data_IF_450676389838
#
_entry.id   IF_450676389838
#
_cell.length_a   1.000
_cell.length_b   1.000
_cell.length_c   1.000
_cell.angle_alpha   90.00
_cell.angle_beta   90.00
_cell.angle_gamma   90.00
#
_symmetry.space_group_name_H-M   'P 1'
#
loop_
_entity.id
_entity.type
_entity.pdbx_description
1 polymer ?
#
# COMPACT_ATOMS: atom_id res chain seq x y z
N UNK A 1 14.24 -3.99 17.28
CA UNK A 1 15.41 -3.76 16.05
C UNK A 1 16.59 -4.00 16.46
N UNK A 2 17.68 -4.34 15.67
CA UNK A 2 19.53 -4.39 15.71
C UNK A 2 19.40 -3.03 15.12
N UNK A 3 20.82 -2.69 15.83
CA UNK A 3 21.42 -1.70 15.65
C UNK A 3 21.50 -1.23 14.12
N UNK A 4 21.99 -2.06 13.48
CA UNK A 4 22.10 -1.90 12.02
C UNK A 4 20.78 -1.09 11.11
N UNK A 5 19.63 -1.64 11.67
CA UNK A 5 18.69 -1.43 11.14
C UNK A 5 18.42 -0.18 11.56
N UNK A 6 18.09 0.17 12.93
CA UNK A 6 18.06 1.09 13.62
C UNK A 6 18.55 2.85 12.75
N UNK A 7 20.13 2.47 12.81
CA UNK A 7 21.14 3.48 11.79
C UNK A 7 20.14 3.84 10.41
N UNK A 8 19.89 2.84 9.93
CA UNK A 8 19.39 2.82 8.38
C UNK A 8 18.37 3.32 8.32
N UNK A 9 17.73 2.92 9.35
CA UNK A 9 16.12 3.62 9.33
C UNK A 9 15.94 4.94 10.10
N UNK A 10 16.62 5.92 10.78
CA UNK A 10 16.91 6.85 10.99
C UNK A 10 18.05 7.45 10.71
N UNK A 11 18.66 7.18 9.81
CA UNK A 11 19.34 7.92 9.36
C UNK A 11 20.80 8.69 10.18
N UNK A 12 21.20 8.05 10.92
CA UNK A 12 22.31 8.72 12.60
C UNK A 12 23.23 7.47 12.67
N UNK A 13 24.22 7.84 12.87
CA UNK A 13 25.36 7.51 13.50
C UNK A 13 25.36 6.66 14.60
N UNK A 14 26.15 5.86 14.91
CA UNK A 14 26.11 4.93 16.24
C UNK A 14 26.72 5.31 17.27
N UNK A 15 27.46 6.88 17.34
CA UNK A 15 27.39 7.48 18.03
C UNK A 15 25.95 8.26 18.59
N UNK A 16 25.31 8.77 17.73
CA UNK A 16 24.42 9.14 17.96
C UNK A 16 22.80 7.98 18.35
N UNK A 17 22.97 6.55 17.96
CA UNK A 17 22.26 6.22 18.82
C UNK A 17 22.39 5.62 20.06
N UNK A 18 23.89 5.90 20.41
CA UNK A 18 24.24 5.50 21.70
C UNK A 18 23.94 6.63 22.96
N UNK A 19 23.71 7.90 22.38
CA UNK A 19 23.25 8.91 22.91
C UNK A 19 21.91 8.73 23.23
N UNK A 20 21.11 8.19 22.53
CA UNK A 20 19.52 8.08 22.80
C UNK A 20 19.31 6.95 23.81
N UNK A 21 20.04 6.24 23.61
CA UNK A 21 20.06 5.05 24.61
C UNK A 21 19.84 5.19 25.83
N UNK A 22 21.51 6.15 26.08
CA UNK A 22 22.31 6.65 27.13
C UNK A 22 20.57 6.97 27.94
N UNK A 23 20.53 8.69 27.53
CA UNK A 23 19.34 9.39 27.71
C UNK A 23 18.15 8.62 27.88
N UNK A 24 17.96 7.43 27.39
CA UNK A 24 16.13 6.80 27.40
C UNK A 24 15.59 6.83 26.32
N UNK A 25 16.12 7.93 25.28
CA UNK A 25 15.17 8.02 24.50
C UNK A 25 14.72 6.62 23.60
N UNK A 26 15.30 5.87 23.38
CA UNK A 26 15.70 4.51 22.93
C UNK A 26 15.47 3.66 23.73
N UNK A 27 14.79 3.24 24.44
CA UNK A 27 15.14 1.80 24.67
C UNK A 27 15.51 0.67 24.11
N UNK A 28 16.20 -0.12 25.01
CA UNK A 28 16.98 -1.80 24.88
C UNK A 28 16.84 -2.70 25.64
N UNK A 29 17.08 -4.09 25.34
CA UNK A 29 17.16 -5.44 25.95
C UNK A 29 18.53 -5.40 25.29
N UNK A 30 19.06 -6.67 26.27
CA UNK A 30 20.55 -7.05 25.89
C UNK A 30 19.98 -8.47 26.06
N UNK A 31 20.32 -8.73 24.72
CA UNK A 31 20.31 -10.54 24.06
C UNK A 31 21.56 -11.11 24.48
N UNK A 32 21.07 -12.62 24.72
CA UNK A 32 22.19 -13.50 25.09
C UNK A 32 23.22 -13.26 24.14
N UNK A 33 23.56 -13.26 23.24
CA UNK A 33 24.76 -12.47 22.62
C UNK A 33 25.48 -11.49 23.20
N UNK A 34 24.95 -10.64 23.90
CA UNK A 34 25.48 -9.42 24.37
C UNK A 34 25.19 -8.41 23.45
N UNK A 35 24.34 -8.29 22.63
CA UNK A 35 23.89 -7.29 21.70
C UNK A 35 22.85 -6.91 21.87
N UNK A 36 22.59 -5.56 21.71
CA UNK A 36 21.36 -4.89 21.93
C UNK A 36 20.34 -5.04 20.98
N UNK A 37 19.22 -4.82 21.25
CA UNK A 37 17.68 -4.97 20.55
C UNK A 37 16.83 -3.66 20.85
N UNK A 38 17.28 -3.30 20.22
CA UNK A 38 16.39 -1.41 20.45
C UNK A 38 14.72 -1.44 20.14
N UNK A 39 14.23 -0.85 21.39
CA UNK A 39 12.63 -0.73 21.34
C UNK A 39 12.20 -0.12 19.83
N UNK A 40 10.89 -0.53 19.17
CA UNK A 40 10.53 -0.22 18.23
C UNK A 40 9.54 0.89 18.15
N UNK A 41 8.67 1.00 19.16
CA UNK A 41 7.92 2.24 19.28
C UNK A 41 9.15 3.69 19.20
N UNK A 42 9.76 3.33 20.07
CA UNK A 42 10.40 4.66 20.51
C UNK A 42 11.53 4.90 19.24
N UNK A 43 11.97 3.76 18.28
CA UNK A 43 12.46 4.30 17.25
C UNK A 43 11.38 4.95 16.17
N UNK A 44 10.79 4.22 16.29
CA UNK A 44 9.92 4.36 15.18
C UNK A 44 8.81 6.23 15.66
N UNK A 45 8.86 6.64 17.00
CA UNK A 45 8.36 7.46 17.70
C UNK A 45 9.39 8.71 17.17
N UNK A 46 10.69 8.47 17.33
CA UNK A 46 12.00 9.31 16.62
C UNK A 46 11.51 9.67 15.12
N UNK A 47 11.30 8.57 14.41
CA UNK A 47 11.53 8.56 12.98
C UNK A 47 10.27 9.15 12.09
N UNK A 48 8.98 9.46 13.09
CA UNK A 48 7.69 10.17 12.90
C UNK A 48 7.59 11.26 13.37
N UNK A 49 8.81 12.26 14.59
CA UNK A 49 8.79 13.19 15.36
C UNK A 49 7.53 12.88 16.02
N UNK A 50 7.65 12.20 17.16
CA UNK A 50 6.33 11.91 17.76
C UNK A 50 4.52 11.71 16.83
N UNK A 51 4.82 12.10 15.85
CA UNK A 51 3.27 12.16 15.06
C UNK A 51 2.97 10.47 15.03
N UNK A 52 1.63 10.69 15.53
CA UNK A 52 1.81 8.99 14.90
C UNK A 52 1.00 8.87 14.04
N UNK A 53 0.84 7.51 13.53
CA UNK A 53 0.88 6.63 12.31
C UNK A 53 -0.40 6.46 11.99
N UNK A 54 -1.21 6.65 10.68
CA UNK A 54 -2.33 7.17 10.08
C UNK A 54 -3.11 6.05 10.29
N UNK A 55 -4.11 5.91 10.25
CA UNK A 55 -4.91 4.57 9.97
C UNK A 55 -5.96 5.47 8.55
N UNK A 56 -5.90 4.91 7.60
CA UNK A 56 -6.48 4.99 6.29
C UNK A 56 -7.21 4.21 5.42
N UNK A 57 -8.32 5.00 4.66
CA UNK A 57 -8.78 3.73 3.84
C UNK A 57 -8.67 3.53 2.25
N UNK A 58 -8.90 2.66 1.49
CA UNK A 58 -8.64 2.55 0.37
C UNK A 58 -10.13 2.11 -0.49
N UNK A 59 -10.42 2.69 -1.27
CA UNK A 59 -11.90 2.20 -2.07
C UNK A 59 -11.26 2.10 -3.40
N UNK A 60 -12.57 1.69 -4.35
CA UNK A 60 -12.20 1.12 -5.80
C UNK A 60 -13.14 0.53 -5.98
N UNK A 61 -13.50 0.94 -7.46
CA UNK A 61 -14.60 1.23 -8.19
C UNK A 61 -14.21 0.47 -9.64
N UNK A 62 -14.69 -0.07 -10.78
CA UNK A 62 -13.42 -0.39 -12.33
C UNK A 62 -14.12 0.44 -13.16
N UNK A 63 -15.38 1.60 -13.08
CA UNK A 63 -15.95 2.17 -14.22
C UNK A 63 -16.69 3.61 -13.31
N UNK A 64 -16.72 5.08 -13.89
CA UNK A 64 -17.35 6.16 -13.53
C UNK A 64 -18.75 5.52 -13.18
N UNK A 65 -19.27 4.73 -13.43
CA UNK A 65 -21.14 4.49 -13.52
C UNK A 65 -21.45 4.22 -12.21
N UNK A 66 -20.21 3.09 -11.72
CA UNK A 66 -20.39 2.87 -9.99
C UNK A 66 -19.72 4.51 -9.26
N UNK A 67 -20.13 5.04 -9.34
CA UNK A 67 -19.53 6.13 -8.39
C UNK A 67 -20.54 5.97 -7.75
N UNK A 68 -21.26 5.67 -7.02
CA UNK A 68 -22.22 5.78 -6.27
C UNK A 68 -21.46 4.35 -5.57
N UNK A 69 -21.56 3.24 -5.81
CA UNK A 69 -21.15 2.39 -5.09
C UNK A 69 -20.07 2.49 -4.10
N UNK A 70 -18.54 3.57 -4.73
CA UNK A 70 -17.41 3.58 -4.41
C UNK A 70 -18.15 5.09 -2.77
N UNK A 71 -18.84 5.88 -3.18
CA UNK A 71 -19.34 6.31 -1.90
C UNK A 71 -20.22 5.73 -0.69
N UNK A 72 -20.99 4.37 -1.31
CA UNK A 72 -21.46 3.50 -0.35
C UNK A 72 -20.34 2.49 0.21
N UNK A 73 -18.88 2.43 -0.50
CA UNK A 73 -18.04 1.78 -0.03
C UNK A 73 -17.24 2.16 0.93
N UNK A 74 -16.77 3.52 0.29
CA UNK A 74 -16.25 4.67 1.53
C UNK A 74 -17.26 4.59 3.03
N UNK A 75 -18.16 4.69 2.78
CA UNK A 75 -19.60 4.70 4.02
C UNK A 75 -19.06 3.73 4.74
N UNK A 76 -18.97 2.26 4.11
CA UNK A 76 -19.31 1.26 4.86
C UNK A 76 -17.95 1.41 5.42
N UNK A 77 -16.92 1.52 5.14
CA UNK A 77 -15.80 1.69 6.10
C UNK A 77 -15.77 2.63 7.12
N UNK A 78 -16.01 4.13 6.74
CA UNK A 78 -16.74 4.88 7.68
C UNK A 78 -16.75 4.43 8.75
N UNK A 79 -18.45 3.63 8.60
CA UNK A 79 -19.07 2.71 9.67
C UNK A 79 -18.25 2.19 10.72
N UNK A 80 -17.62 0.81 9.47
CA UNK A 80 -17.08 -0.30 10.57
C UNK A 80 -16.10 0.18 11.23
N UNK A 81 -14.47 1.58 11.02
CA UNK A 81 -14.22 2.06 11.92
C UNK A 81 -14.43 2.71 12.80
N UNK A 82 -15.49 3.35 12.88
CA UNK A 82 -16.67 3.94 14.05
C UNK A 82 -16.83 3.21 15.08
N UNK A 83 -17.56 2.04 14.95
CA UNK A 83 -18.10 0.58 15.65
C UNK A 83 -16.59 -0.09 16.39
N UNK A 84 -15.29 0.07 15.49
CA UNK A 84 -14.15 -0.26 16.24
C UNK A 84 -13.13 0.14 16.95
N UNK A 85 -13.93 1.94 17.12
CA UNK A 85 -12.77 2.62 18.06
C UNK A 85 -11.25 3.20 16.82
N UNK A 86 -11.70 3.15 15.55
CA UNK A 86 -10.44 3.83 14.37
C UNK A 86 -10.70 4.95 14.02
N UNK A 87 -9.68 5.70 14.52
CA UNK A 87 -9.81 7.18 13.99
C UNK A 87 -8.85 7.17 12.70
N UNK A 88 -9.99 7.85 11.54
CA UNK A 88 -9.63 7.98 9.97
C UNK A 88 -8.59 8.61 10.32
N UNK A 89 -7.98 8.85 9.00
CA UNK A 89 -6.73 9.81 9.36
C UNK A 89 -6.68 10.66 7.13
N UNK A 90 -6.79 9.49 6.76
CA UNK A 90 -7.28 10.14 5.27
C UNK A 90 -8.06 9.39 5.03
N UNK A 91 -8.48 9.18 3.36
CA UNK A 91 -9.30 8.14 2.63
C UNK A 91 -8.66 8.32 1.10
N UNK A 92 -8.52 7.26 1.02
CA UNK A 92 -7.72 7.35 -0.82
C UNK A 92 -9.19 6.34 -1.61
N UNK A 93 -9.05 6.38 -2.93
CA UNK A 93 -10.31 6.15 -3.58
C UNK A 93 -9.80 6.33 -5.25
N UNK A 94 -10.22 5.36 -5.90
CA UNK A 94 -10.06 5.32 -7.55
C UNK A 94 -11.11 4.75 -8.41
N UNK A 95 -11.60 5.46 -9.05
CA UNK A 95 -12.37 4.76 -10.46
C UNK A 95 -11.23 4.19 -11.63
N UNK A 96 -10.85 2.81 -11.37
CA UNK A 96 -9.78 2.51 -12.05
C UNK A 96 -9.83 0.43 -12.16
N UNK A 97 -9.83 0.02 -13.54
CA UNK A 97 -9.72 -1.79 -13.14
C UNK A 97 -8.60 -2.11 -12.22
N UNK A 98 -9.35 -3.04 -11.75
CA UNK A 98 -8.64 -3.87 -10.64
C UNK A 98 -7.71 -4.43 -10.65
N UNK A 99 -7.29 -5.16 -12.38
CA UNK A 99 -5.86 -5.48 -12.70
C UNK A 99 -4.36 -4.18 -12.71
N UNK A 100 -5.11 -3.26 -13.61
CA UNK A 100 -4.05 -2.30 -13.67
C UNK A 100 -3.87 -1.01 -12.68
N UNK A 101 -2.79 -0.59 -12.68
CA UNK A 101 -2.31 0.00 -11.68
C UNK A 101 -2.56 1.93 -11.97
N UNK A 102 -1.83 1.94 -13.10
CA UNK A 102 -1.26 2.80 -13.60
C UNK A 102 -2.58 3.87 -13.95
N UNK A 103 -3.39 4.00 -13.44
CA UNK A 103 -4.26 5.06 -13.74
C UNK A 103 -4.84 5.29 -11.87
N UNK A 104 -4.52 4.47 -11.01
CA UNK A 104 -4.82 4.57 -9.55
C UNK A 104 -4.15 5.56 -8.78
N UNK A 105 -4.37 6.86 -8.90
CA UNK A 105 -3.55 7.72 -8.17
C UNK A 105 -3.69 7.77 -6.75
N UNK A 106 -4.97 7.65 -6.35
CA UNK A 106 -4.89 7.43 -4.96
C UNK A 106 -4.44 6.60 -4.55
N UNK A 107 -4.46 5.16 -4.97
CA UNK A 107 -3.08 4.25 -4.44
C UNK A 107 -1.75 4.46 -4.21
N UNK A 108 -1.28 5.02 -5.55
CA UNK A 108 -0.19 5.16 -5.61
C UNK A 108 0.19 6.67 -4.60
N UNK A 109 -0.66 7.82 -3.90
CA UNK A 109 -0.58 8.47 -3.25
C UNK A 109 -0.46 7.46 -1.58
N UNK A 110 -1.33 6.95 -1.04
CA UNK A 110 -1.43 6.56 -0.43
C UNK A 110 -0.13 5.38 -0.18
N UNK A 111 0.00 4.74 -1.83
CA UNK A 111 1.72 3.71 -1.11
C UNK A 111 3.07 4.71 -1.31
N UNK A 112 3.15 6.12 -1.23
CA UNK A 112 3.92 6.77 -0.64
C UNK A 112 4.02 7.16 0.48
N UNK A 113 3.10 7.38 1.14
CA UNK A 113 2.87 7.31 2.85
C UNK A 113 3.20 6.34 3.67
N UNK A 114 2.59 5.17 3.07
CA UNK A 114 3.67 4.15 3.78
C UNK A 114 4.72 3.60 3.21
N UNK A 115 5.53 4.08 2.05
CA UNK A 115 6.74 3.99 1.92
C UNK A 115 7.78 5.28 3.46
N UNK A 116 6.89 6.23 3.17
CA UNK A 116 7.43 6.68 4.14
C UNK A 116 6.88 6.77 5.43
N UNK A 117 6.80 5.54 6.42
CA UNK A 117 6.43 4.98 7.40
C UNK A 117 4.83 5.72 7.77
N UNK A 118 4.40 6.25 6.97
CA UNK A 118 3.59 7.63 8.06
C UNK A 118 1.98 6.65 8.33
N UNK A 119 1.81 5.11 7.22
CA UNK A 119 0.60 4.94 7.92
C UNK A 119 0.86 3.65 8.25
N UNK A 120 -0.15 3.39 9.76
CA UNK A 120 0.28 2.31 10.50
C UNK A 120 -1.02 0.92 9.37
N UNK A 121 -2.41 1.21 9.68
CA UNK A 121 -3.23 0.68 9.19
C UNK A 121 -3.95 1.06 8.15
N UNK A 122 -4.08 -0.10 6.68
CA UNK A 122 -4.62 0.52 5.47
C UNK A 122 -6.22 -0.40 6.00
N UNK A 123 -7.49 -0.03 5.24
CA UNK A 123 -8.45 -0.66 5.72
C UNK A 123 -9.25 -0.87 4.08
N UNK A 124 -9.60 -2.14 3.90
CA UNK A 124 -10.57 -2.68 2.69
C UNK A 124 -11.72 -3.25 2.90
N UNK A 125 -12.58 -3.15 1.92
CA UNK A 125 -13.80 -3.51 2.20
C UNK A 125 -13.28 -5.40 1.74
N UNK A 126 -12.58 -5.61 0.33
CA UNK A 126 -12.57 -6.42 -0.33
C UNK A 126 -10.80 -6.92 -0.39
N UNK A 127 -10.34 -7.97 -0.50
CA UNK A 127 -8.65 -7.94 -0.91
C UNK A 127 -8.41 -7.56 -2.61
N UNK A 128 -9.73 -7.57 -3.24
CA UNK A 128 -9.84 -7.50 -4.55
C UNK A 128 -9.84 -5.80 -5.24
N UNK A 129 -9.96 -5.02 -4.28
CA UNK A 129 -10.51 -3.76 -4.36
C UNK A 129 -9.25 -3.00 -4.08
N UNK A 130 -7.80 -3.67 -3.14
CA UNK A 130 -6.68 -3.08 -3.02
C UNK A 130 -5.95 -3.96 -4.49
N UNK A 131 -6.27 -4.90 -4.88
CA UNK A 131 -5.34 -5.47 -6.07
C UNK A 131 -6.16 -7.40 -6.26
N UNK A 132 -6.31 -7.34 -7.51
CA UNK A 132 -7.12 -8.72 -7.60
C UNK A 132 -6.16 -9.43 -8.14
N UNK A 133 -5.52 -9.05 -8.56
CA UNK A 133 -3.87 -9.79 -8.54
C UNK A 133 -2.83 -9.61 -7.54
N UNK A 134 -2.09 -10.01 -6.99
CA UNK A 134 -1.11 -9.96 -6.24
C UNK A 134 -1.59 -9.35 -5.01
N UNK A 135 -2.34 -9.46 -4.21
CA UNK A 135 -2.98 -9.19 -3.04
C UNK A 135 -1.47 -9.94 -2.18
N UNK A 136 -1.17 -10.93 -2.06
CA UNK A 136 0.51 -11.16 -1.22
C UNK A 136 1.58 -10.23 -1.26
N UNK A 137 1.80 -9.63 -2.46
CA UNK A 137 2.93 -8.94 -2.90
C UNK A 137 2.69 -7.64 -1.60
N UNK A 138 1.28 -7.09 -2.09
CA UNK A 138 1.17 -6.25 -1.46
C UNK A 138 0.82 -5.87 0.06
N UNK A 139 1.01 -7.38 0.66
CA UNK A 139 0.52 -7.48 1.78
C UNK A 139 1.79 -8.10 3.01
N UNK A 140 2.78 -8.46 1.69
CA UNK A 140 4.26 -8.87 1.99
C UNK A 140 4.86 -7.23 2.30
N UNK A 141 4.74 -6.55 1.70
CA UNK A 141 4.89 -5.21 0.99
C UNK A 141 4.84 -4.29 2.44
N UNK A 142 3.58 -4.20 2.59
CA UNK A 142 3.19 -3.33 3.73
C UNK A 142 3.55 -3.89 4.49
N UNK A 143 3.69 -5.19 5.22
CA UNK A 143 4.26 -5.53 6.87
C UNK A 143 5.42 -5.27 6.78
N UNK A 144 6.62 -5.22 5.36
CA UNK A 144 7.83 -4.09 5.75
C UNK A 144 7.59 -2.94 5.88
N UNK A 145 6.78 -2.12 5.64
CA UNK A 145 6.90 -0.95 6.29
C UNK A 145 5.98 -1.16 7.88
N UNK A 146 5.91 -2.55 8.38
CA UNK A 146 4.86 -2.29 9.64
C UNK A 146 3.09 -1.48 9.22
N UNK A 147 2.61 -1.72 7.74
CA UNK A 147 1.72 -1.06 7.64
C UNK A 147 0.58 -2.42 7.79
N UNK A 148 -0.09 -2.67 8.12
CA UNK A 148 -0.87 -3.95 8.27
C UNK A 148 -2.55 -3.64 7.12
N UNK A 149 -2.77 -4.53 6.60
CA UNK A 149 -3.80 -4.42 5.96
C UNK A 149 -5.23 -5.38 6.71
N UNK A 150 -6.20 -4.17 6.63
CA UNK A 150 -7.77 -4.79 7.53
C UNK A 150 -8.54 -4.78 6.33
N UNK A 151 -9.22 -6.03 6.22
CA UNK A 151 -10.20 -6.98 5.33
C UNK A 151 -11.58 -6.79 5.83
N UNK A 152 -12.56 -5.86 5.84
CA UNK A 152 -13.78 -5.94 6.55
C UNK A 152 -14.72 -7.05 6.04
N UNK A 153 -14.35 -7.55 4.89
CA UNK A 153 -15.17 -8.29 4.39
C UNK A 153 -14.75 -9.87 3.90
N UNK A 154 -15.04 -10.93 3.88
CA UNK A 154 -14.31 -11.88 3.25
C UNK A 154 -14.85 -12.07 1.67
N UNK A 155 -16.34 -12.33 2.20
CA UNK A 155 -17.30 -12.27 0.69
C UNK A 155 -17.57 -10.85 -0.25
N UNK A 156 -16.69 -11.07 -0.96
CA UNK A 156 -16.85 -9.60 -2.21
C UNK A 156 -18.56 -10.33 -2.72
N UNK A 157 -19.37 -8.66 -2.99
CA UNK A 157 -20.50 -8.81 -3.42
C UNK A 157 -20.78 -9.50 -4.61
N UNK A 158 -20.63 -10.83 -4.90
CA UNK A 158 -20.88 -11.42 -5.90
C UNK A 158 -22.07 -11.55 -7.26
N UNK A 159 -22.70 -10.41 -6.96
CA UNK A 159 -23.52 -9.56 -8.44
C UNK A 159 -22.59 -8.71 -9.02
N UNK A 160 -21.70 -8.00 -8.45
CA UNK A 160 -21.11 -6.39 -9.17
C UNK A 160 -20.14 -7.12 -9.23
N UNK A 161 -19.25 -8.40 -8.68
CA UNK A 161 -18.08 -8.96 -9.25
C UNK A 161 -17.74 -9.30 -10.41
N UNK A 162 -19.20 -9.79 -10.95
CA UNK A 162 -18.82 -10.55 -12.36
C UNK A 162 -18.83 -9.66 -13.30
N UNK A 163 -19.05 -8.61 -13.73
CA UNK A 163 -19.05 -7.59 -14.83
C UNK A 163 -18.07 -6.94 -14.49
N UNK A 164 -17.08 -6.41 -13.49
CA UNK A 164 -16.09 -6.07 -13.46
C UNK A 164 -15.14 -6.58 -13.51
N UNK A 165 -15.35 -8.34 -13.15
CA UNK A 165 -14.22 -9.25 -13.50
C UNK A 165 -14.00 -9.29 -15.14
N UNK A 166 -15.41 -9.41 -15.76
CA UNK A 166 -15.35 -9.47 -17.50
C UNK A 166 -14.56 -8.26 -17.59
N UNK A 167 -14.65 -7.25 -17.39
CA UNK A 167 -14.07 -5.80 -17.75
C UNK A 167 -12.22 -5.96 -17.79
N UNK A 168 -12.15 -6.45 -16.37
CA UNK A 168 -10.34 -6.73 -16.00
C UNK A 168 -10.24 -7.71 -17.23
N UNK A 169 -10.63 -9.22 -17.14
CA UNK A 169 -10.02 -10.33 -18.35
C UNK A 169 -10.06 -9.01 -19.64
N UNK A 170 -10.79 -8.35 -20.17
CA UNK A 170 -10.95 -7.70 -21.03
C UNK A 170 -9.95 -7.02 -21.36
N UNK A 171 -9.37 -6.11 -19.93
CA UNK A 171 -8.47 -4.80 -19.88
C UNK A 171 -7.01 -5.75 -19.98
N UNK A 172 -6.58 -7.06 -19.30
CA UNK A 172 -5.89 -8.14 -19.62
C UNK A 172 -5.29 -8.07 -21.32
N UNK A 173 -6.24 -9.02 -21.60
CA UNK A 173 -6.44 -9.11 -23.08
C UNK A 173 -6.15 -7.88 -24.03
N UNK A 174 -6.67 -6.94 -23.58
CA UNK A 174 -6.11 -5.71 -24.64
C UNK A 174 -4.96 -5.03 -24.36
N UNK A 175 -4.39 -5.15 -23.18
CA UNK A 175 -3.01 -5.11 -23.18
C UNK A 175 -1.94 -5.50 -23.47
N UNK A 176 -2.31 -7.10 -23.20
CA UNK A 176 -1.47 -7.91 -24.19
C UNK A 176 -1.31 -7.86 -25.97
N UNK A 177 -3.01 -7.82 -26.07
CA UNK A 177 -2.91 -7.13 -27.16
C UNK A 177 -2.07 -6.28 -27.94
N UNK A 178 -2.30 -4.74 -27.54
CA UNK A 178 -1.70 -3.83 -27.76
C UNK A 178 0.25 -3.84 -27.48
N UNK A 179 0.65 -4.96 -26.62
CA UNK A 179 2.12 -5.07 -26.77
C UNK A 179 2.36 -5.80 -28.02
N UNK A 180 2.01 -6.87 -27.92
CA UNK A 180 1.61 -7.82 -29.91
C UNK A 180 1.68 -6.41 -30.43
N UNK A 181 0.51 -6.00 -30.51
CA UNK A 181 0.79 -4.68 -32.07
C UNK A 181 1.81 -3.90 -31.67
N UNK A 182 2.29 -3.50 -30.96
CA UNK A 182 3.42 -2.43 -30.58
C UNK A 182 4.70 -3.28 -31.22
N UNK A 183 5.44 -4.45 -30.91
CA UNK A 183 6.32 -5.33 -31.43
C UNK A 183 6.16 -5.31 -32.88
N UNK A 184 5.16 -5.69 -33.92
CA UNK A 184 5.08 -5.82 -34.77
C UNK A 184 5.04 -4.59 -35.58
N UNK A 185 5.09 -3.04 -35.16
CA UNK A 185 5.39 -1.83 -35.59
C UNK A 185 6.69 -1.29 -35.34
N UNK A 186 7.37 -2.49 -34.80
CA UNK A 186 8.91 -1.41 -34.21
C UNK A 186 9.79 -2.69 -35.73
N UNK A 187 8.84 -3.48 -35.84
CA UNK A 187 9.41 -4.49 -37.16
C UNK A 187 9.48 -3.86 -38.62
N UNK A 188 8.91 -3.11 -38.58
CA UNK A 188 8.62 -2.27 -40.14
C UNK A 188 9.06 -0.92 -40.32
N UNK A 189 9.88 -0.70 -39.33
CA UNK A 189 10.45 0.76 -39.31
C UNK A 189 11.85 0.53 -39.68
N UNK A 190 12.41 -0.58 -40.02
CA UNK A 190 14.66 -0.63 -40.80
C UNK A 190 14.08 -0.97 -41.91
N UNK A 191 13.19 -0.94 -42.88
CA UNK A 191 13.19 -0.84 -44.07
C UNK A 191 13.57 0.80 -45.03
N UNK A 192 15.03 0.70 -44.46
CA UNK A 192 15.34 1.83 -45.14
C UNK A 192 15.07 2.07 -46.83
N UNK A 193 15.41 2.99 -47.48
CA UNK A 193 15.69 2.99 -48.71
C UNK A 193 16.40 3.44 -49.06
N UNK A 194 17.40 2.45 -49.43
CA UNK A 194 18.59 2.43 -50.58
C UNK A 194 18.37 3.12 -51.78
N UNK A 195 18.40 4.39 -52.54
CA UNK A 195 18.01 4.86 -53.86
C UNK A 195 18.72 5.78 -54.13
#
# INVERSE_FOLDING_TARGET
MKAEEVLNLLQISRKTLHVYSKNGRIRYTVMPNKRYNYNEEDVYKILNKDVKRKTVLYARVSTSKQKNDLQNQIQQLKQWCFMNGYTISAIYSDIASGVSFEKRKGFFEMLDEIINNKVEKVIVTYKDRLSRVGFELFSYLFRKYRTEIVVISEVGSTELDSGEFFEDIASMLHSYSMKMYSRHRNHSIEVGYEG
#
